data_IF_850583961523
#
_entry.id   IF_850583961523
#
_cell.length_a   1.000
_cell.length_b   1.000
_cell.length_c   1.000
_cell.angle_alpha   90.00
_cell.angle_beta   90.00
_cell.angle_gamma   90.00
#
_symmetry.space_group_name_H-M   'P 1'
#
loop_
_entity.id
_entity.type
_entity.pdbx_description
1 polymer ?
#
# COMPACT_ATOMS: atom_id res chain seq x y z
N UNK A 1 -12.55 0.87 23.12
CA UNK A 1 -12.04 -0.74 22.09
C UNK A 1 -11.32 -0.27 21.10
N UNK A 2 -9.86 -0.34 21.55
CA UNK A 2 -9.05 0.13 20.75
C UNK A 2 -8.78 -0.24 19.13
N UNK A 3 -8.40 0.64 18.51
CA UNK A 3 -8.00 0.47 16.73
C UNK A 3 -7.35 -1.05 16.20
N UNK A 4 -6.61 -1.44 17.63
CA UNK A 4 -6.13 -3.07 17.12
C UNK A 4 -7.08 -4.00 17.05
N UNK A 5 -8.05 -4.13 17.80
CA UNK A 5 -9.11 -4.75 17.24
C UNK A 5 -9.64 -4.83 16.14
N UNK A 6 -9.87 -3.62 15.65
CA UNK A 6 -10.71 -3.37 14.10
C UNK A 6 -9.34 -3.53 12.93
N UNK A 7 -8.56 -3.29 13.30
CA UNK A 7 -7.81 -3.89 12.33
C UNK A 7 -7.31 -5.73 12.24
N UNK A 8 -7.47 -6.16 12.82
CA UNK A 8 -7.37 -7.69 13.30
C UNK A 8 -8.49 -8.11 12.81
N UNK A 9 -9.39 -7.82 13.23
CA UNK A 9 -11.00 -8.08 12.30
C UNK A 9 -10.82 -7.95 11.00
N UNK A 10 -10.34 -7.08 10.26
CA UNK A 10 -9.80 -6.37 8.97
C UNK A 10 -9.06 -7.45 8.36
N UNK A 11 -7.86 -7.68 8.73
CA UNK A 11 -6.80 -8.39 8.46
C UNK A 11 -7.85 -10.11 8.22
N UNK A 12 -8.34 -10.60 9.36
CA UNK A 12 -9.14 -11.93 8.96
C UNK A 12 -10.12 -12.03 8.50
N UNK A 13 -10.73 -10.98 8.57
CA UNK A 13 -12.23 -10.99 7.30
C UNK A 13 -12.00 -11.02 6.13
N UNK A 14 -10.95 -9.99 5.28
CA UNK A 14 -10.29 -9.79 4.49
C UNK A 14 -8.95 -10.72 3.66
N UNK A 15 -8.90 -11.84 4.69
CA UNK A 15 -7.68 -12.51 4.50
C UNK A 15 -6.46 -11.84 3.94
N UNK A 16 -6.12 -10.69 4.56
CA UNK A 16 -5.22 -9.94 4.01
C UNK A 16 -3.60 -10.33 4.56
N UNK A 17 -2.37 -11.00 3.52
CA UNK A 17 -1.63 -11.38 3.92
C UNK A 17 -0.15 -10.28 4.22
N UNK A 18 -0.31 -9.14 3.34
CA UNK A 18 0.57 -8.04 4.11
C UNK A 18 -0.23 -7.04 4.18
N UNK A 19 -0.06 -5.89 4.75
CA UNK A 19 -0.74 -4.51 4.92
C UNK A 19 0.13 -3.76 5.53
N UNK A 20 0.55 -2.41 4.71
CA UNK A 20 0.84 -1.93 4.62
C UNK A 20 -0.03 -0.41 5.29
N UNK A 21 0.48 0.70 6.30
CA UNK A 21 -0.29 1.37 6.94
C UNK A 21 0.96 2.61 7.00
N UNK A 22 0.16 3.45 6.42
CA UNK A 22 0.89 5.04 6.51
C UNK A 22 -0.08 5.30 7.65
N UNK A 23 0.56 6.65 8.23
CA UNK A 23 0.04 7.69 9.46
C UNK A 23 -0.58 6.72 10.32
N UNK A 24 0.42 6.23 10.80
CA UNK A 24 -0.06 4.85 11.73
C UNK A 24 -0.24 5.87 13.35
N UNK A 25 0.38 6.76 13.31
CA UNK A 25 0.57 8.23 14.49
C UNK A 25 1.29 7.38 15.85
N UNK A 26 1.79 6.02 16.39
CA UNK A 26 2.26 5.35 17.39
C UNK A 26 3.11 6.04 17.39
N UNK A 27 4.00 5.96 18.65
CA UNK A 27 5.76 5.28 19.02
C UNK A 27 5.79 4.16 19.30
N UNK A 28 6.94 3.81 19.24
CA UNK A 28 7.79 2.52 19.05
C UNK A 28 7.75 1.83 20.66
N UNK A 29 7.12 2.24 21.39
CA UNK A 29 6.37 1.20 22.57
C UNK A 29 5.21 0.80 22.11
N UNK A 30 4.16 1.80 21.37
CA UNK A 30 2.92 1.43 21.39
C UNK A 30 2.82 0.35 20.00
N UNK A 31 3.68 -0.19 19.62
CA UNK A 31 3.66 -1.13 18.57
C UNK A 31 3.64 -2.71 18.98
N UNK A 32 3.97 -2.65 19.65
CA UNK A 32 3.52 -4.30 20.72
C UNK A 32 1.80 -4.88 20.62
N UNK A 33 1.53 -4.28 19.32
CA UNK A 33 0.16 -5.50 19.00
C UNK A 33 0.23 -6.66 18.95
N UNK A 34 -0.76 -7.38 19.76
CA UNK A 34 -0.96 -8.98 19.29
C UNK A 34 -2.15 -9.13 18.41
N UNK A 35 -1.79 -9.23 17.30
CA UNK A 35 -2.71 -9.85 16.21
C UNK A 35 -3.00 -10.92 16.30
N UNK A 36 -3.89 -11.39 16.21
CA UNK A 36 -4.18 -13.30 16.50
C UNK A 36 -3.39 -13.85 15.37
N UNK A 37 -3.63 -13.66 13.38
CA UNK A 37 -2.59 -14.13 12.98
C UNK A 37 -1.54 -13.44 11.62
N UNK A 38 -1.42 -12.36 12.89
CA UNK A 38 -0.97 -11.32 11.85
C UNK A 38 0.52 -10.92 13.15
N UNK A 39 1.71 -10.00 12.66
CA UNK A 39 2.88 -9.46 13.09
C UNK A 39 3.11 -8.53 12.55
N UNK A 40 3.32 -7.07 13.30
CA UNK A 40 4.20 -5.97 12.65
C UNK A 40 6.04 -6.35 12.91
N UNK A 41 6.47 -6.54 11.31
CA UNK A 41 7.54 -7.16 10.65
C UNK A 41 8.65 -5.59 10.55
N UNK A 42 8.01 -4.98 10.05
CA UNK A 42 9.07 -3.16 9.88
C UNK A 42 7.96 -2.13 10.53
N UNK A 43 8.95 -0.97 10.88
CA UNK A 43 8.36 0.04 11.19
C UNK A 43 9.10 1.22 11.25
N UNK A 44 8.64 2.45 10.87
CA UNK A 44 9.10 3.77 10.89
C UNK A 44 7.91 4.68 12.11
N UNK A 45 8.72 4.74 13.23
CA UNK A 45 8.03 5.79 14.00
C UNK A 45 8.70 7.11 14.17
N UNK A 46 7.98 8.63 14.30
CA UNK A 46 8.58 9.64 15.13
C UNK A 46 9.12 9.56 16.33
N UNK A 47 10.27 10.23 16.10
CA UNK A 47 11.07 10.59 17.19
C UNK A 47 10.15 11.78 17.93
N UNK A 48 10.42 12.60 17.23
CA UNK A 48 10.28 14.15 17.51
C UNK A 48 9.01 15.35 17.08
N UNK A 49 8.57 14.53 15.98
CA UNK A 49 7.77 14.92 15.35
C UNK A 49 6.07 14.37 15.83
N UNK A 50 4.73 14.83 15.87
CA UNK A 50 3.49 14.59 15.60
C UNK A 50 2.91 13.88 14.84
N UNK A 51 2.48 12.93 14.78
CA UNK A 51 1.30 12.20 13.56
C UNK A 51 2.52 11.50 12.38
N UNK A 52 1.83 10.81 11.59
CA UNK A 52 2.94 10.18 10.82
C UNK A 52 3.60 8.99 11.29
N UNK A 53 4.70 8.20 10.75
CA UNK A 53 4.97 6.88 10.68
C UNK A 53 4.90 6.18 9.86
N UNK A 54 5.21 5.08 9.48
CA UNK A 54 5.00 3.96 8.37
C UNK A 54 5.12 2.67 9.13
N UNK A 55 4.36 1.57 8.85
CA UNK A 55 4.62 0.37 9.30
C UNK A 55 3.99 -0.67 8.48
N UNK A 56 4.32 -2.24 8.15
CA UNK A 56 4.14 -3.32 7.85
C UNK A 56 3.53 -4.26 8.65
N UNK A 57 2.33 -4.70 8.60
CA UNK A 57 1.95 -5.87 8.96
C UNK A 57 1.96 -7.41 8.31
N UNK A 58 2.57 -8.64 8.63
CA UNK A 58 2.35 -9.68 7.80
C UNK A 58 1.75 -11.00 8.49
N UNK A 59 0.86 -11.64 7.81
CA UNK A 59 0.73 -12.86 8.09
C UNK A 59 1.25 -13.88 8.62
N UNK A 60 1.58 -14.55 10.22
CA UNK A 60 2.36 -15.42 10.61
C UNK A 60 2.75 -16.19 9.60
N UNK A 61 1.99 -16.66 8.84
CA UNK A 61 2.46 -18.21 8.00
C UNK A 61 3.47 -17.92 7.45
N UNK A 62 3.34 -16.84 6.65
CA UNK A 62 4.84 -16.24 5.65
C UNK A 62 6.04 -15.66 6.24
N UNK A 63 7.61 -16.47 5.94
CA UNK A 63 8.60 -16.08 6.16
C UNK A 63 8.90 -14.76 5.43
N UNK A 64 9.20 -13.75 6.48
CA UNK A 64 9.80 -12.86 6.00
C UNK A 64 10.83 -12.41 6.95
N UNK A 65 11.49 -11.12 6.84
CA UNK A 65 12.05 -10.23 7.01
C UNK A 65 11.97 -8.76 7.14
N UNK A 66 12.53 -7.61 7.79
CA UNK A 66 12.71 -6.55 7.92
C UNK A 66 13.85 -6.34 6.75
N UNK A 67 13.89 -5.21 5.70
CA UNK A 67 14.79 -4.32 5.26
C UNK A 67 15.86 -3.73 6.25
N UNK A 68 16.38 -3.76 6.84
CA UNK A 68 16.92 -2.61 7.53
C UNK A 68 17.81 -1.39 6.75
N UNK A 69 18.49 -2.09 5.92
CA UNK A 69 19.11 -1.39 5.20
C UNK A 69 18.28 -0.15 4.30
N UNK A 70 17.14 -0.30 4.15
CA UNK A 70 16.41 0.72 3.47
C UNK A 70 15.83 0.91 4.46
N UNK A 71 15.05 0.71 5.53
CA UNK A 71 14.29 1.03 6.86
C UNK A 71 15.00 2.49 7.75
N UNK A 72 16.41 2.11 7.39
CA UNK A 72 17.86 3.06 8.06
C UNK A 72 17.52 4.30 7.32
N UNK A 73 17.28 4.70 6.13
CA UNK A 73 17.18 5.27 5.27
C UNK A 73 15.88 6.80 5.13
N UNK A 74 15.10 6.14 5.92
CA UNK A 74 13.75 6.98 7.00
C UNK A 74 14.61 8.23 7.48
N UNK A 75 13.59 9.33 7.21
CA UNK A 75 14.20 10.81 7.49
C UNK A 75 12.68 11.32 7.68
N UNK A 76 12.65 11.33 9.06
CA UNK A 76 11.46 12.23 9.89
C UNK A 76 10.83 13.46 8.84
N UNK A 77 9.66 13.05 8.36
CA UNK A 77 8.96 14.78 7.93
C UNK A 77 9.61 14.55 6.23
N UNK A 78 10.37 13.79 5.83
CA UNK A 78 10.76 13.69 4.25
C UNK A 78 10.13 12.48 3.72
N UNK A 79 11.23 11.42 4.04
CA UNK A 79 9.97 9.89 3.61
C UNK A 79 10.40 9.31 4.70
N UNK A 80 9.10 8.23 5.25
CA UNK A 80 8.63 7.37 6.20
C UNK A 80 8.53 6.07 5.80
N UNK A 81 9.50 4.93 5.45
CA UNK A 81 9.43 3.71 5.18
C UNK A 81 10.12 2.93 6.07
N UNK A 82 9.08 2.26 6.48
CA UNK A 82 8.72 0.65 6.26
C UNK A 82 9.15 -0.39 5.52
N UNK A 83 10.19 -1.48 4.98
CA UNK A 83 10.30 -2.69 4.49
C UNK A 83 10.59 -3.74 4.76
N UNK A 84 9.87 -5.39 4.61
CA UNK A 84 9.64 -6.32 4.55
C UNK A 84 10.37 -6.93 3.22
N UNK A 85 10.92 -7.85 3.03
CA UNK A 85 11.60 -9.15 1.88
C UNK A 85 11.01 -10.37 2.19
N UNK A 86 9.89 -10.91 1.66
CA UNK A 86 9.39 -12.05 1.66
C UNK A 86 10.49 -13.22 0.89
N UNK A 87 9.65 -14.35 0.22
CA UNK A 87 10.81 -15.13 -0.13
C UNK A 87 10.48 -15.07 -1.94
N UNK A 88 9.69 -14.28 -2.20
CA UNK A 88 9.93 -13.94 -3.93
C UNK A 88 9.28 -12.41 -3.79
N UNK A 89 8.89 -11.66 -2.69
CA UNK A 89 8.63 -10.53 -2.93
C UNK A 89 9.63 -9.22 -2.23
N UNK A 90 9.31 -7.98 -1.78
CA UNK A 90 9.84 -6.92 -1.46
C UNK A 90 8.90 -6.11 -1.35
N UNK A 91 8.36 -5.95 -0.04
CA UNK A 91 7.13 -4.39 0.14
C UNK A 91 7.60 -3.80 1.04
N UNK A 92 7.70 -2.13 0.46
CA UNK A 92 8.25 -1.16 0.81
C UNK A 92 6.78 -0.38 0.73
N UNK A 93 6.53 -0.14 2.46
CA UNK A 93 5.03 1.19 2.40
C UNK A 93 5.91 2.28 2.97
N UNK A 94 5.37 3.43 1.89
CA UNK A 94 6.03 4.35 2.03
C UNK A 94 5.23 5.51 2.08
N UNK A 95 5.60 6.53 3.17
CA UNK A 95 4.84 7.87 3.40
C UNK A 95 5.92 9.05 3.49
N UNK A 96 5.18 9.98 2.33
CA UNK A 96 5.93 11.01 2.25
C UNK A 96 4.41 12.31 2.68
N UNK A 97 5.05 13.01 3.43
CA UNK A 97 4.64 13.82 3.93
C UNK A 97 4.18 15.13 3.12
N UNK A 98 2.97 15.85 2.90
CA UNK A 98 2.51 16.56 2.10
C UNK A 98 3.40 18.24 1.50
N UNK A 99 4.24 18.54 2.69
CA UNK A 99 5.33 19.44 2.69
C UNK A 99 6.36 19.44 2.97
N UNK A 100 7.06 18.11 2.40
CA UNK A 100 8.27 17.61 2.23
C UNK A 100 8.72 18.12 0.61
N UNK A 101 10.09 18.68 1.28
CA UNK A 101 10.75 18.94 0.11
C UNK A 101 11.26 17.65 -0.83
N UNK A 102 10.88 17.80 -2.23
CA UNK A 102 10.46 16.73 -2.76
C UNK A 102 11.95 16.69 -3.76
N UNK A 103 12.78 17.04 -3.66
CA UNK A 103 14.50 16.78 -3.80
C UNK A 103 15.28 16.09 -3.19
N UNK A 104 15.05 16.68 -1.84
CA UNK A 104 14.99 15.32 -0.17
C UNK A 104 14.77 13.94 -0.48
N UNK A 105 13.43 14.23 -0.97
CA UNK A 105 12.51 13.01 -1.16
C UNK A 105 13.22 12.03 -2.47
N UNK A 106 13.46 12.55 -3.45
CA UNK A 106 13.90 12.03 -4.64
C UNK A 106 15.41 11.42 -4.54
N UNK A 107 16.21 11.68 -3.64
CA UNK A 107 17.23 11.71 -3.44
C UNK A 107 17.67 10.08 -2.33
N UNK A 108 16.84 10.28 -1.44
CA UNK A 108 16.36 9.16 -0.77
C UNK A 108 15.84 8.08 -1.66
N UNK A 109 14.86 8.26 -2.35
CA UNK A 109 14.12 7.34 -2.91
C UNK A 109 14.95 6.71 -4.06
N UNK A 110 15.71 7.48 -4.58
CA UNK A 110 16.94 6.98 -5.82
C UNK A 110 17.67 5.74 -4.79
N UNK A 111 18.40 6.12 -3.76
CA UNK A 111 19.44 5.31 -2.74
C UNK A 111 18.29 4.12 -2.83
N UNK A 112 17.26 3.86 -2.25
CA UNK A 112 16.35 2.88 -2.04
C UNK A 112 16.31 1.86 -3.38
N UNK A 113 16.03 2.86 -4.32
CA UNK A 113 15.74 1.95 -5.57
C UNK A 113 16.98 1.00 -5.83
N UNK A 114 17.98 1.78 -5.95
CA UNK A 114 19.30 0.79 -5.97
C UNK A 114 20.23 0.35 -4.93
N UNK A 115 19.29 -0.04 -3.76
CA UNK A 115 19.51 -1.20 -2.52
C UNK A 115 18.18 -1.98 -3.41
N UNK A 116 17.13 -2.04 -3.79
CA UNK A 116 15.94 -2.68 -4.38
C UNK A 116 16.25 -3.51 -5.37
N UNK A 117 17.12 -2.64 -6.62
CA UNK A 117 17.58 -3.25 -7.80
C UNK A 117 18.49 -4.25 -7.95
N UNK A 118 19.42 -4.69 -6.95
CA UNK A 118 20.01 -6.06 -6.83
C UNK A 118 19.60 -6.89 -6.50
N UNK A 119 18.48 -6.79 -5.84
CA UNK A 119 17.28 -7.96 -5.74
C UNK A 119 17.03 -8.76 -7.08
N UNK A 120 16.70 -10.28 -7.42
CA UNK A 120 15.90 -11.00 -8.28
C UNK A 120 14.09 -10.67 -7.92
N UNK A 121 14.36 -10.39 -6.81
CA UNK A 121 12.12 -10.12 -6.33
C UNK A 121 11.71 -9.14 -7.29
N UNK A 122 10.44 -9.79 -7.14
CA UNK A 122 9.00 -8.70 -7.04
C UNK A 122 9.27 -7.85 -6.18
N UNK A 123 8.96 -6.28 -6.84
CA UNK A 123 8.69 -4.87 -5.66
C UNK A 123 7.55 -4.46 -5.51
N UNK A 124 7.07 -4.05 -4.59
CA UNK A 124 5.85 -3.10 -4.54
C UNK A 124 6.41 -2.32 -3.65
N UNK A 125 6.09 -1.05 -4.57
CA UNK A 125 6.47 0.39 -3.21
C UNK A 125 5.06 0.88 -3.49
N UNK A 126 4.43 0.63 -2.17
CA UNK A 126 3.00 1.64 -1.67
C UNK A 126 3.06 2.28 -0.71
N UNK A 127 1.91 3.51 -0.52
CA UNK A 127 1.53 4.29 0.26
C UNK A 127 1.15 5.73 -0.45
N UNK A 128 1.29 6.65 0.96
CA UNK A 128 0.99 7.78 0.56
C UNK A 128 2.27 8.51 0.17
N UNK A 129 2.26 8.89 -1.14
CA UNK A 129 3.38 10.04 -1.85
C UNK A 129 2.91 11.37 -1.38
N UNK A 130 1.48 11.99 -1.51
CA UNK A 130 0.62 13.28 -1.28
C UNK A 130 1.47 13.68 -2.79
N UNK A 131 1.21 12.74 -3.49
CA UNK A 131 1.65 13.75 -5.07
C UNK A 131 0.49 12.94 -6.08
N UNK A 132 -0.43 14.08 -6.45
CA UNK A 132 -1.50 13.44 -7.30
C UNK A 132 -1.05 13.58 -8.48
N UNK A 133 -1.23 12.16 -8.63
CA UNK A 133 -0.99 11.31 -10.43
C UNK A 133 -1.71 11.77 -11.25
N UNK A 134 -2.93 12.35 -11.33
CA UNK A 134 -3.87 12.93 -12.01
C UNK A 134 -3.49 14.26 -12.33
N UNK A 135 -2.51 14.24 -11.76
CA UNK A 135 -1.82 15.98 -12.58
C UNK A 135 -0.61 15.69 -13.11
N UNK A 136 -0.23 16.33 -13.94
CA UNK A 136 1.02 16.44 -14.60
C UNK A 136 1.99 17.69 -14.21
N UNK A 137 2.38 17.45 -13.08
CA UNK A 137 3.35 18.38 -11.95
C UNK A 137 5.12 18.07 -12.19
N UNK A 138 5.78 18.58 -12.02
CA UNK A 138 6.80 18.36 -11.93
C UNK A 138 7.55 17.23 -11.18
N UNK A 139 6.60 17.28 -10.35
CA UNK A 139 6.56 16.22 -8.88
C UNK A 139 6.18 14.74 -9.18
N UNK A 140 5.21 15.17 -9.88
CA UNK A 140 4.31 13.51 -10.71
C UNK A 140 5.72 13.00 -11.84
N UNK A 141 5.95 14.09 -12.84
CA UNK A 141 6.60 13.69 -13.87
C UNK A 141 8.09 12.92 -13.40
N UNK A 142 8.92 14.13 -12.56
CA UNK A 142 10.19 13.36 -11.50
C UNK A 142 9.99 11.89 -11.13
N UNK A 143 8.99 11.57 -10.08
CA UNK A 143 8.39 10.60 -9.56
C UNK A 143 8.16 9.14 -10.54
N UNK A 144 7.53 9.72 -11.59
CA UNK A 144 7.20 8.43 -12.72
C UNK A 144 8.48 7.86 -13.14
N UNK A 145 9.34 9.22 -13.36
CA UNK A 145 10.57 8.79 -14.49
C UNK A 145 11.15 7.89 -13.69
N UNK A 146 11.80 8.36 -12.59
CA UNK A 146 12.50 7.49 -11.31
C UNK A 146 11.96 6.22 -11.70
N UNK A 147 10.70 6.15 -10.95
CA UNK A 147 10.54 4.58 -10.80
C UNK A 147 10.39 3.32 -12.07
N UNK A 148 10.12 4.32 -12.97
CA UNK A 148 10.11 3.79 -14.36
C UNK A 148 11.24 3.28 -14.90
N UNK A 149 12.77 4.82 -14.28
CA UNK A 149 13.98 4.07 -14.90
C UNK A 149 14.52 2.78 -13.83
N UNK A 150 13.41 2.21 -12.86
CA UNK A 150 13.80 1.22 -12.23
C UNK A 150 12.70 -0.15 -12.64
N UNK A 151 12.22 -0.03 -13.60
CA UNK A 151 11.45 -0.69 -14.27
C UNK A 151 9.55 -1.03 -13.48
N UNK A 152 9.67 -0.06 -12.74
CA UNK A 152 8.26 0.16 -11.74
C UNK A 152 7.57 1.13 -11.65
N UNK A 153 5.87 0.96 -12.67
CA UNK A 153 5.41 1.57 -13.10
C UNK A 153 4.18 1.36 -11.85
N UNK A 154 3.14 1.98 -12.28
CA UNK A 154 2.17 1.97 -11.15
C UNK A 154 0.89 1.59 -11.72
N UNK A 155 0.23 1.09 -10.58
CA UNK A 155 -0.58 -0.16 -10.93
C UNK A 155 -2.08 0.32 -11.31
N UNK A 156 -2.45 1.22 -10.56
CA UNK A 156 -3.65 2.19 -11.32
C UNK A 156 -3.45 3.34 -11.27
N UNK A 157 -4.94 4.46 -11.80
CA UNK A 157 -4.39 5.61 -12.01
C UNK A 157 -5.94 6.47 -11.97
N UNK A 158 -6.91 5.69 -11.18
CA UNK A 158 -8.19 5.75 -10.41
C UNK A 158 -7.57 7.08 -8.82
N UNK A 159 -8.92 7.84 -8.91
CA UNK A 159 -8.37 9.07 -7.32
C UNK A 159 -8.71 7.91 -6.47
N UNK A 160 -7.70 8.24 -5.52
CA UNK A 160 -7.89 7.15 -3.85
C UNK A 160 -8.06 8.17 -3.07
N UNK A 161 -7.83 9.10 -2.90
CA UNK A 161 -8.69 10.48 -1.95
C UNK A 161 -9.82 11.37 -2.84
N UNK A 162 -10.99 11.40 -2.47
CA UNK A 162 -12.21 11.82 -2.62
C UNK A 162 -12.74 12.82 -1.50
N UNK A 163 -13.05 14.00 -1.96
CA UNK A 163 -13.45 14.59 -0.74
C UNK A 163 -14.83 15.21 -1.74
N UNK A 164 -15.91 16.48 -1.11
CA UNK A 164 -16.74 16.69 -1.73
C UNK A 164 -16.18 17.47 -2.75
N UNK A 165 -15.65 18.25 -2.69
CA UNK A 165 -14.83 19.43 -3.99
C UNK A 165 -13.47 18.89 -5.14
N UNK A 166 -12.94 17.73 -4.59
CA UNK A 166 -11.75 16.95 -5.30
C UNK A 166 -11.73 15.32 -5.38
N UNK A 167 -10.73 15.28 -6.40
CA UNK A 167 -10.64 14.01 -6.56
C UNK A 167 -8.86 13.65 -6.90
N UNK A 168 -8.05 13.20 -5.86
CA UNK A 168 -7.04 13.34 -6.11
C UNK A 168 -6.43 11.33 -5.76
N UNK A 169 -5.11 11.00 -6.93
CA UNK A 169 -4.63 10.04 -7.24
C UNK A 169 -3.54 9.97 -5.99
N UNK A 170 -3.21 9.89 -4.76
CA UNK A 170 -2.09 10.69 -3.89
C UNK A 170 -1.36 8.95 -2.95
N UNK A 171 -2.51 7.85 -2.77
CA UNK A 171 -1.91 6.60 -2.31
C UNK A 171 -1.93 5.78 -3.63
N UNK A 172 -0.48 5.01 -3.84
CA UNK A 172 -0.33 4.32 -5.28
C UNK A 172 0.22 3.23 -4.45
N UNK A 173 0.67 2.15 -5.88
CA UNK A 173 1.17 0.92 -5.46
C UNK A 173 1.86 0.85 -7.13
N UNK A 174 3.43 0.83 -7.02
CA UNK A 174 4.37 0.63 -8.23
C UNK A 174 4.79 -0.80 -7.75
N UNK A 175 4.94 -1.29 -9.36
CA UNK A 175 5.68 -2.39 -8.85
C UNK A 175 6.80 -2.92 -10.37
N UNK A 176 7.09 -3.69 -10.19
CA UNK A 176 7.88 -4.32 -11.37
C UNK A 176 7.56 -6.06 -11.93
N UNK A 177 6.55 -6.17 -11.34
CA UNK A 177 5.54 -7.09 -11.78
C UNK A 177 4.30 -6.67 -13.00
N UNK A 178 4.53 -7.66 -13.75
CA UNK A 178 3.51 -7.81 -14.87
C UNK A 178 2.40 -8.12 -14.44
N UNK A 179 1.31 -7.20 -14.07
CA UNK A 179 0.24 -7.70 -13.79
C UNK A 179 -0.53 -8.08 -14.42
N UNK A 180 -0.90 -9.79 -14.99
CA UNK A 180 -1.94 -10.23 -16.17
C UNK A 180 -3.06 -10.10 -14.89
N UNK A 181 -3.91 -9.50 -15.32
CA UNK A 181 -5.47 -9.15 -14.20
C UNK A 181 -5.83 -10.40 -13.70
N UNK A 182 -5.33 -11.87 -13.96
CA UNK A 182 -6.21 -12.74 -13.39
C UNK A 182 -5.76 -13.75 -12.16
N UNK A 183 -4.18 -13.35 -11.84
CA UNK A 183 -3.59 -13.99 -11.05
C UNK A 183 -3.42 -14.11 -9.79
N UNK A 184 -3.29 -12.89 -9.26
CA UNK A 184 -2.86 -12.97 -7.54
C UNK A 184 -3.76 -12.42 -6.34
N UNK A 185 -3.83 -13.24 -5.92
CA UNK A 185 -4.31 -13.08 -4.46
C UNK A 185 -3.23 -12.69 -3.38
N UNK A 186 -2.35 -11.56 -3.77
CA UNK A 186 -1.65 -10.66 -3.02
C UNK A 186 -2.37 -9.59 -2.61
N UNK A 187 -3.04 -9.53 -1.74
CA UNK A 187 -3.76 -8.73 -1.08
C UNK A 187 -2.79 -7.41 -0.49
N UNK A 188 -2.52 -6.78 -1.67
CA UNK A 188 -1.23 -5.42 -0.44
C UNK A 188 -2.74 -4.61 -0.48
N UNK A 189 -3.18 -4.29 0.75
CA UNK A 189 -4.09 -3.17 1.48
C UNK A 189 -3.30 -2.06 1.45
N UNK A 190 -3.57 -0.90 0.75
CA UNK A 190 -2.85 -0.01 1.63
C UNK A 190 -3.72 0.89 2.53
N UNK A 191 -3.62 0.87 3.96
CA UNK A 191 -4.71 1.35 4.63
C UNK A 191 -4.36 3.00 5.38
N UNK A 192 -4.57 4.03 4.82
CA UNK A 192 -4.48 5.29 5.22
C UNK A 192 -5.26 5.39 6.41
N UNK A 193 -5.26 4.86 7.96
CA UNK A 193 -5.77 3.86 8.90
C UNK A 193 -6.52 5.07 9.46
N UNK A 194 -6.40 6.49 9.13
CA UNK A 194 -7.10 7.35 10.35
C UNK A 194 -7.56 8.49 9.73
N UNK A 195 -8.67 8.85 8.49
CA UNK A 195 -9.32 9.78 8.05
C UNK A 195 -11.02 9.13 7.96
N UNK A 196 -11.10 7.63 8.30
CA UNK A 196 -12.29 7.04 7.45
C UNK A 196 -12.95 6.45 8.91
N UNK A 197 -12.59 6.55 9.66
CA UNK A 197 -12.83 5.62 10.99
C UNK A 197 -13.55 6.88 12.35
N UNK A 198 -14.60 7.64 11.31
CA UNK A 198 -15.80 8.20 12.11
C UNK A 198 -17.12 7.22 12.42
N UNK A 199 -17.41 6.64 13.10
CA UNK A 199 -18.34 5.44 13.16
C UNK A 199 -20.02 5.87 13.25
N UNK A 200 -19.81 6.66 11.89
CA UNK A 200 -21.58 6.41 11.46
C UNK A 200 -21.35 6.53 9.74
N UNK A 201 -20.07 6.15 9.26
CA UNK A 201 -20.23 5.71 7.72
C UNK A 201 -20.45 4.76 7.09
N UNK A 202 -20.40 3.59 8.13
CA UNK A 202 -20.54 2.09 7.51
C UNK A 202 -21.54 1.78 7.16
N UNK A 203 -22.65 2.59 7.31
CA UNK A 203 -24.50 2.15 6.52
C UNK A 203 -24.53 2.83 5.72
N UNK A 204 -23.62 3.58 4.23
CA UNK A 204 -24.18 4.01 3.39
C UNK A 204 -23.47 3.78 2.39
N UNK A 205 -22.10 3.66 2.12
CA UNK A 205 -21.02 3.95 1.59
C UNK A 205 -20.22 3.15 1.17
N UNK A 206 -19.95 1.81 -0.10
CA UNK A 206 -19.14 1.04 0.04
C UNK A 206 -18.06 1.29 -0.08
N UNK A 207 -17.04 0.85 0.71
CA UNK A 207 -15.83 1.03 0.83
C UNK A 207 -14.53 1.33 -0.35
N UNK A 208 -14.53 2.45 -0.73
CA UNK A 208 -13.40 2.34 -1.78
C UNK A 208 -11.91 2.53 -1.57
N UNK A 209 -11.32 1.16 -0.79
CA UNK A 209 -9.95 1.26 -0.34
C UNK A 209 -9.89 0.05 -1.19
N UNK A 210 -9.16 0.14 -2.32
CA UNK A 210 -8.10 -0.52 -2.78
C UNK A 210 -8.54 -2.26 -2.91
N UNK A 211 -9.90 -2.12 -2.87
CA UNK A 211 -10.92 -3.25 -3.25
C UNK A 211 -11.06 -3.52 -4.48
N UNK A 212 -11.36 -2.89 -5.29
CA UNK A 212 -11.57 -2.22 -6.78
C UNK A 212 -10.91 -3.10 -7.89
N UNK A 213 -10.14 -4.04 -7.39
CA UNK A 213 -9.06 -4.90 -8.04
C UNK A 213 -10.04 -6.14 -7.88
N UNK A 214 -10.50 -6.80 -7.11
CA UNK A 214 -11.79 -7.86 -7.05
C UNK A 214 -12.82 -7.19 -7.54
N UNK A 215 -13.57 -6.03 -7.37
CA UNK A 215 -14.92 -5.63 -7.60
C UNK A 215 -15.04 -5.50 -9.29
N UNK A 216 -14.68 -4.85 -9.38
CA UNK A 216 -14.14 -5.19 -11.35
C UNK A 216 -14.37 -6.54 -11.79
N UNK A 217 -13.58 -7.60 -11.59
CA UNK A 217 -13.47 -8.72 -11.87
C UNK A 217 -14.95 -9.78 -11.63
N UNK A 218 -15.64 -9.29 -9.96
CA UNK A 218 -16.96 -10.07 -10.07
C UNK A 218 -17.86 -9.32 -10.57
N UNK A 219 -18.15 -8.45 -10.99
CA UNK A 219 -18.88 -7.42 -11.97
C UNK A 219 -18.95 -7.29 -13.08
N UNK A 220 -17.91 -8.06 -14.12
CA UNK A 220 -17.72 -8.27 -15.11
C UNK A 220 -18.11 -9.96 -15.27
N UNK A 221 -17.42 -10.52 -14.06
CA UNK A 221 -18.29 -12.06 -14.17
C UNK A 221 -19.97 -12.38 -14.10
N UNK A 222 -20.16 -11.71 -12.98
CA UNK A 222 -21.61 -11.49 -12.89
C UNK A 222 -22.13 -10.85 -14.12
N UNK A 223 -21.98 -9.63 -14.64
CA UNK A 223 -22.84 -9.11 -15.82
C UNK A 223 -22.30 -10.70 -17.09
N UNK A 224 -21.07 -10.81 -16.93
CA UNK A 224 -21.10 -11.76 -18.48
C UNK A 224 -21.76 -13.20 -18.03
N UNK A 225 -22.18 -13.73 -16.86
CA UNK A 225 -23.19 -14.86 -16.49
C UNK A 225 -24.61 -14.36 -16.72
N UNK A 226 -24.82 -13.17 -16.13
CA UNK A 226 -25.57 -12.31 -16.30
C UNK A 226 -26.50 -12.51 -18.02
N UNK A 227 -25.90 -11.80 -18.77
CA UNK A 227 -25.79 -11.87 -20.18
C UNK A 227 -25.93 -12.96 -20.71
N UNK A 228 -25.55 -14.34 -20.14
CA UNK A 228 -25.73 -15.82 -20.96
C UNK A 228 -24.20 -15.99 -21.86
N UNK A 229 -23.04 -15.01 -21.91
CA UNK A 229 -21.99 -15.09 -22.44
C UNK A 229 -21.19 -15.95 -22.20
N UNK A 230 -21.14 -16.98 -21.65
CA UNK A 230 -20.08 -17.70 -21.02
C UNK A 230 -20.70 -19.09 -21.73
N UNK A 231 -20.19 -19.88 -22.87
CA UNK A 231 -20.44 -20.68 -23.02
C UNK A 231 -20.00 -22.10 -22.01
N UNK A 232 -20.95 -23.34 -22.10
CA UNK A 232 -21.16 -23.90 -21.22
C UNK A 232 -19.67 -24.74 -20.66
N UNK A 233 -18.37 -24.83 -20.96
CA UNK A 233 -17.13 -25.50 -21.32
C UNK A 233 -16.03 -25.71 -20.41
N UNK A 234 -16.14 -24.59 -19.37
CA UNK A 234 -15.31 -24.76 -18.27
C UNK A 234 -15.55 -25.32 -16.41
N UNK A 235 -16.29 -25.90 -16.27
CA UNK A 235 -16.78 -26.41 -15.28
C UNK A 235 -16.04 -27.58 -15.21
N UNK A 236 -15.26 -28.12 -15.91
CA UNK A 236 -14.30 -29.26 -15.48
C UNK A 236 -12.78 -28.83 -15.31
N UNK A 237 -11.95 -28.05 -14.24
CA UNK A 237 -10.83 -28.31 -13.05
C UNK A 237 -10.77 -27.16 -12.42
#
# INVERSE_FOLDING_TARGET
MGKELEIDLFLDYNKVNVLCVTEHWLKKYELNCNFKNHQVVSSFCRENAIRGGSLIIVNKDYKCKERRDIVSLSVERIIEMACVELERFIVVSVYRPPNSLYDFFENIMERVLLKLSVSNKHVFICGDFNINLLENTNATIRLRTLLKSYNLSNLFSEPTRITSTSATCIDNIFTNMLIVQESYRLFLLILDVWRSLEVKFWQKFRMFVIVKILMFITWIYLMLLILNLVPSLLLKL
#
